data_IF_807141183908
#
_entry.id   IF_807141183908
#
_cell.length_a   1.000
_cell.length_b   1.000
_cell.length_c   1.000
_cell.angle_alpha   90.00
_cell.angle_beta   90.00
_cell.angle_gamma   90.00
#
_symmetry.space_group_name_H-M   'P 1'
#
loop_
_entity.id
_entity.type
_entity.pdbx_description
1 polymer ?
#
# COMPACT_ATOMS: atom_id res chain seq x y z
N UNK A 1 28.32 -34.54 8.99
CA UNK A 1 27.97 -33.81 8.07
C UNK A 1 27.39 -32.70 8.60
N UNK A 2 27.98 -31.60 9.41
CA UNK A 2 26.72 -30.33 9.84
C UNK A 2 26.09 -29.27 9.24
N UNK A 3 25.24 -29.95 8.26
CA UNK A 3 24.47 -28.57 8.30
C UNK A 3 23.58 -27.73 9.07
N UNK A 4 24.70 -26.88 9.15
CA UNK A 4 23.59 -26.06 9.69
C UNK A 4 22.22 -25.51 9.05
N UNK A 5 21.54 -26.11 9.56
CA UNK A 5 19.97 -24.74 8.73
C UNK A 5 20.16 -23.24 9.23
N UNK A 6 19.76 -22.66 8.24
CA UNK A 6 20.23 -21.18 8.32
C UNK A 6 18.82 -20.81 8.93
N UNK A 7 19.29 -20.18 10.86
CA UNK A 7 18.29 -19.57 11.55
C UNK A 7 17.55 -18.52 10.95
N UNK A 8 16.56 -18.67 10.22
CA UNK A 8 15.80 -17.56 9.90
C UNK A 8 14.99 -16.68 11.16
N UNK A 9 16.00 -16.40 11.41
CA UNK A 9 15.24 -15.79 12.75
C UNK A 9 13.81 -14.55 12.47
N UNK A 10 12.90 -14.53 13.00
CA UNK A 10 11.84 -13.30 13.47
C UNK A 10 11.00 -12.81 12.64
N UNK A 11 10.13 -13.70 11.51
CA UNK A 11 9.35 -13.50 10.62
C UNK A 11 7.95 -14.38 10.78
N UNK A 12 7.83 -15.33 12.14
CA UNK A 12 6.73 -16.18 12.30
C UNK A 12 6.71 -16.29 13.82
N UNK A 13 5.76 -15.75 14.60
CA UNK A 13 4.24 -16.31 14.58
C UNK A 13 3.53 -14.91 15.50
N UNK A 14 3.32 -14.27 14.57
CA UNK A 14 2.19 -12.95 15.47
C UNK A 14 0.61 -13.37 14.88
N UNK A 15 -0.10 -13.79 16.34
CA UNK A 15 -1.11 -14.22 16.46
C UNK A 15 -2.34 -13.66 15.52
N UNK A 16 -3.74 -13.95 14.93
CA UNK A 16 -4.48 -13.58 14.15
C UNK A 16 -4.62 -12.08 15.10
N UNK A 17 -5.10 -12.46 16.65
CA UNK A 17 -5.64 -11.25 17.01
C UNK A 17 -4.58 -10.31 16.71
N UNK A 18 -3.45 -10.37 17.26
CA UNK A 18 -2.46 -9.03 17.10
C UNK A 18 -2.65 -8.50 15.33
N UNK A 19 -2.43 -9.61 14.65
CA UNK A 19 -2.15 -8.67 13.03
C UNK A 19 -3.75 -8.06 13.03
N UNK A 20 -5.05 -8.38 13.64
CA UNK A 20 -6.20 -8.07 13.14
C UNK A 20 -5.92 -6.42 14.30
N UNK A 21 -5.59 -6.60 15.37
CA UNK A 21 -5.01 -5.10 16.13
C UNK A 21 -3.97 -4.35 15.21
N UNK A 22 -3.46 -4.73 14.43
CA UNK A 22 -2.54 -3.92 14.04
C UNK A 22 -3.21 -3.49 12.41
N UNK A 23 -3.68 -4.53 12.30
CA UNK A 23 -4.95 -3.70 11.05
C UNK A 23 -5.68 -2.14 11.11
N UNK A 24 -6.59 -2.92 12.37
CA UNK A 24 -7.03 -1.49 13.03
C UNK A 24 -6.52 -0.24 12.87
N UNK A 25 -4.85 -0.66 14.04
CA UNK A 25 -4.51 0.49 14.61
C UNK A 25 -4.13 1.40 13.11
N UNK A 26 -3.60 1.04 11.83
CA UNK A 26 -3.09 1.94 11.15
C UNK A 26 -3.90 2.96 10.96
N UNK A 27 -2.84 4.19 11.01
CA UNK A 27 -3.16 5.71 10.71
C UNK A 27 -3.91 5.66 9.17
N UNK A 28 -5.46 5.21 9.03
CA UNK A 28 -5.94 5.83 7.46
C UNK A 28 -5.72 6.77 7.32
N UNK A 29 -5.89 7.96 7.85
CA UNK A 29 -5.90 9.49 7.74
C UNK A 29 -4.53 9.47 7.16
N UNK A 30 -3.81 9.33 7.55
CA UNK A 30 -2.46 9.32 6.78
C UNK A 30 -2.06 8.80 5.89
N UNK A 31 -2.73 7.36 5.59
CA UNK A 31 -2.57 6.85 4.86
C UNK A 31 -3.05 7.69 3.03
N UNK A 32 -4.16 7.93 3.38
CA UNK A 32 -4.82 8.32 2.22
C UNK A 32 -4.49 10.22 2.08
N UNK A 33 -3.89 11.13 2.96
CA UNK A 33 -3.54 11.57 2.63
C UNK A 33 -2.33 12.05 2.07
N UNK A 34 -1.21 11.12 1.79
CA UNK A 34 -0.13 10.99 1.41
C UNK A 34 -0.43 10.62 -0.34
N UNK A 35 -1.50 9.20 -0.44
CA UNK A 35 -1.84 9.17 -1.50
C UNK A 35 -2.57 10.60 -2.60
N UNK A 36 -3.46 11.34 -1.57
CA UNK A 36 -3.94 12.56 -2.33
C UNK A 36 -3.39 13.56 -2.21
N UNK A 37 -1.91 13.61 -1.89
CA UNK A 37 -0.69 14.24 -2.70
C UNK A 37 -0.03 13.98 -3.48
N UNK A 38 -0.12 12.81 -3.62
CA UNK A 38 0.86 12.15 -5.12
C UNK A 38 -0.43 12.63 -6.29
N UNK A 39 -1.52 12.44 -6.00
CA UNK A 39 -2.84 12.36 -6.97
C UNK A 39 -2.47 13.50 -7.80
N UNK A 40 -2.79 14.87 -6.51
CA UNK A 40 -3.35 15.82 -6.86
C UNK A 40 -1.70 16.58 -7.44
N UNK A 41 -0.27 15.92 -6.98
CA UNK A 41 0.62 16.50 -8.01
C UNK A 41 0.43 15.47 -9.27
N UNK A 42 0.09 14.66 -9.78
CA UNK A 42 -0.04 14.09 -11.13
C UNK A 42 -0.97 15.19 -11.84
N UNK A 43 -2.84 15.50 -10.93
CA UNK A 43 -3.65 16.36 -11.95
C UNK A 43 -2.89 17.44 -12.20
N UNK A 44 -1.98 18.35 -11.55
CA UNK A 44 -1.78 19.27 -11.55
C UNK A 44 -0.31 19.43 -12.50
N UNK A 45 0.58 18.25 -12.68
CA UNK A 45 1.16 18.10 -13.15
C UNK A 45 1.10 17.79 -14.81
N UNK A 46 -0.56 17.21 -15.09
CA UNK A 46 -1.01 16.94 -16.62
C UNK A 46 -1.45 18.19 -16.71
N UNK A 47 -1.98 18.67 -16.11
CA UNK A 47 -2.78 20.34 -16.78
C UNK A 47 -1.69 21.28 -16.67
N UNK A 48 -0.15 21.29 -16.80
CA UNK A 48 0.47 21.79 -17.11
C UNK A 48 1.35 21.40 -18.32
N UNK A 49 0.50 19.97 -18.65
CA UNK A 49 1.45 19.29 -19.98
C UNK A 49 2.59 18.41 -19.45
N UNK A 50 3.18 18.45 -18.84
CA UNK A 50 4.49 17.57 -17.83
C UNK A 50 3.97 16.24 -17.99
N UNK A 51 4.01 15.67 -18.75
CA UNK A 51 3.84 13.99 -19.07
C UNK A 51 5.00 13.34 -19.13
N UNK A 52 6.03 14.13 -18.77
CA UNK A 52 7.42 13.23 -18.28
C UNK A 52 7.16 13.15 -16.27
N UNK A 53 7.13 14.11 -15.78
CA UNK A 53 6.55 14.28 -14.35
C UNK A 53 5.33 13.39 -13.93
N UNK A 54 4.13 13.45 -15.24
CA UNK A 54 3.26 12.60 -15.22
C UNK A 54 3.45 10.77 -14.64
N UNK A 55 4.36 10.86 -15.78
CA UNK A 55 4.70 9.61 -15.76
C UNK A 55 5.80 8.98 -14.54
N UNK A 56 6.70 9.92 -14.02
CA UNK A 56 7.41 9.98 -13.04
C UNK A 56 6.69 9.21 -11.49
N UNK A 57 5.54 10.58 -11.56
CA UNK A 57 4.40 10.53 -10.31
C UNK A 57 3.79 9.21 -10.22
N UNK A 58 3.29 8.81 -11.56
CA UNK A 58 2.00 7.43 -11.83
C UNK A 58 2.91 6.18 -11.27
N UNK A 59 3.93 6.33 -11.41
CA UNK A 59 5.13 5.03 -11.17
C UNK A 59 5.30 5.06 -10.53
N UNK A 60 5.73 5.88 -9.56
CA UNK A 60 5.95 6.22 -7.91
C UNK A 60 4.67 5.67 -7.02
N UNK A 61 3.57 6.64 -7.44
CA UNK A 61 2.03 6.55 -6.92
C UNK A 61 1.94 4.40 -7.21
N UNK A 62 2.08 4.08 -8.05
CA UNK A 62 1.37 2.65 -8.37
C UNK A 62 2.80 1.61 -7.17
N UNK A 63 3.92 2.03 -7.33
CA UNK A 63 4.77 1.15 -6.48
C UNK A 63 5.13 1.40 -4.77
N UNK A 64 4.13 2.72 -4.50
CA UNK A 64 3.72 3.35 -3.08
C UNK A 64 2.89 2.14 -1.85
N UNK A 65 3.51 2.42 -0.81
CA UNK A 65 3.35 0.86 0.21
C UNK A 65 1.41 1.71 0.65
N UNK A 66 1.52 3.19 0.55
CA UNK A 66 0.37 3.96 1.29
C UNK A 66 -0.76 3.59 -0.12
N UNK A 67 -0.35 3.50 -1.09
CA UNK A 67 -1.29 3.68 -2.50
C UNK A 67 -1.85 1.74 -2.43
N UNK A 68 -0.93 0.90 -2.07
CA UNK A 68 -1.17 -0.60 -2.46
C UNK A 68 -2.24 -1.04 -0.77
N UNK A 69 -1.81 -0.20 0.60
CA UNK A 69 -2.49 -0.52 1.43
C UNK A 69 -4.56 0.29 1.77
N UNK A 70 -4.04 1.26 1.01
CA UNK A 70 -5.23 1.89 1.12
C UNK A 70 -6.15 0.90 -0.70
N UNK A 71 -5.26 0.10 -1.53
CA UNK A 71 -6.28 -0.50 -1.94
C UNK A 71 -6.48 -1.83 -1.97
N UNK A 72 -5.88 -2.37 -1.17
CA UNK A 72 -6.28 -3.33 0.12
C UNK A 72 -7.60 -3.00 0.82
N UNK A 73 -7.29 -2.03 1.46
CA UNK A 73 -8.88 -1.88 1.98
C UNK A 73 -9.71 -1.74 1.64
N UNK A 74 -10.07 -0.72 0.52
CA UNK A 74 -10.97 -0.57 -0.49
C UNK A 74 -11.54 -2.01 -1.15
N UNK A 75 -10.91 -3.04 -1.10
CA UNK A 75 -11.12 -4.33 -1.98
C UNK A 75 -11.92 -4.78 -0.37
N UNK A 76 -11.27 -5.10 1.01
CA UNK A 76 -11.65 -5.80 2.08
C UNK A 76 -12.83 -4.88 2.37
N UNK A 77 -12.80 -3.88 2.18
CA UNK A 77 -14.13 -3.07 2.96
C UNK A 77 -15.90 -3.19 1.97
N UNK A 78 -14.87 -3.43 0.68
CA UNK A 78 -16.65 -3.55 0.01
C UNK A 78 -17.17 -4.63 0.04
N UNK A 79 -18.36 -4.44 0.58
CA UNK A 79 -19.29 -5.61 0.28
C UNK A 79 -19.26 -6.61 -0.89
N UNK A 80 -18.79 -6.25 -2.03
CA UNK A 80 -18.33 -7.31 -2.94
C UNK A 80 -19.73 -7.63 -3.81
N UNK A 81 -19.22 -7.97 -5.31
CA UNK A 81 -20.23 -9.02 -6.10
C UNK A 81 -18.94 -9.84 -6.90
N UNK A 82 -19.39 -11.44 -7.11
CA UNK A 82 -18.31 -12.10 -7.52
C UNK A 82 -17.85 -11.90 -9.01
N UNK A 83 -16.19 -11.40 -8.55
CA UNK A 83 -15.28 -11.73 -9.84
C UNK A 83 -15.12 -12.93 -10.28
N UNK A 84 -15.84 -13.35 -11.43
CA UNK A 84 -15.12 -15.03 -12.28
C UNK A 84 -13.98 -14.70 -12.17
#
# INVERSE_FOLDING_TARGET
MNVREPEITSVTELTDKELTQQWKNIDWKRVKEVVNNLQSRIASAAKNGNWKTVNKLSRLLTRSFYAKLLSVRKVTTNKGSRTP
#
